data_IF_150871264990
#
_entry.id   IF_150871264990
#
_cell.length_a   1.000
_cell.length_b   1.000
_cell.length_c   1.000
_cell.angle_alpha   90.00
_cell.angle_beta   90.00
_cell.angle_gamma   90.00
#
_symmetry.space_group_name_H-M   'P 1'
#
loop_
_entity.id
_entity.type
_entity.pdbx_description
1 polymer ?
#
# COMPACT_ATOMS: atom_id res chain seq x y z
N UNK A 1 -2.32 -9.20 -20.81
CA UNK A 1 -2.13 -7.89 -20.49
C UNK A 1 -1.94 -7.99 -18.92
N UNK A 2 -0.18 -6.87 -18.82
CA UNK A 2 0.65 -7.31 -17.82
C UNK A 2 -0.53 -5.74 -16.72
N UNK A 3 -0.33 -6.27 -15.32
CA UNK A 3 -1.59 -4.97 -14.58
C UNK A 3 -0.80 -5.09 -13.42
N UNK A 4 -0.39 -3.91 -12.96
CA UNK A 4 0.00 -3.26 -11.76
C UNK A 4 -1.43 -3.21 -10.47
N UNK A 5 -1.08 -3.49 -9.34
CA UNK A 5 -2.51 -3.98 -8.42
C UNK A 5 -2.00 -3.45 -7.38
N UNK A 6 -2.90 -2.10 -6.66
CA UNK A 6 -2.49 -1.38 -4.95
C UNK A 6 -4.06 -2.27 -4.65
N UNK A 7 -3.98 -2.47 -3.31
CA UNK A 7 -5.16 -3.04 -2.67
C UNK A 7 -4.34 -3.62 -1.37
N UNK A 8 -5.48 -4.36 -0.34
CA UNK A 8 -5.21 -4.60 0.95
C UNK A 8 -5.55 -6.05 0.76
N UNK A 9 -4.63 -6.90 1.69
CA UNK A 9 -5.48 -8.42 2.26
C UNK A 9 -6.51 -8.09 3.12
N UNK A 10 -6.99 -8.55 2.23
CA UNK A 10 -8.90 -9.55 2.81
C UNK A 10 -8.70 -9.97 3.86
N UNK A 11 -8.83 -9.20 5.83
CA UNK A 11 -8.76 -10.21 6.61
C UNK A 11 -9.94 -8.98 7.68
N UNK A 12 -10.54 -9.76 9.00
CA UNK A 12 -11.28 -9.09 9.25
C UNK A 12 -11.03 -8.10 10.07
N UNK A 13 -11.87 -6.97 10.28
CA UNK A 13 -11.57 -5.33 10.57
C UNK A 13 -12.50 -5.19 11.97
N UNK A 14 -11.80 -5.31 12.87
CA UNK A 14 -12.27 -4.88 14.51
C UNK A 14 -13.19 -6.35 14.96
N UNK A 15 -14.06 -6.30 14.01
CA UNK A 15 -15.36 -7.45 14.23
C UNK A 15 -15.51 -8.33 13.15
N UNK A 16 -16.39 -9.36 13.41
CA UNK A 16 -16.35 -10.31 12.03
C UNK A 16 -17.31 -10.24 11.18
N UNK A 17 -17.93 -9.14 10.97
CA UNK A 17 -18.75 -8.14 10.02
C UNK A 17 -17.73 -7.28 8.36
N UNK A 18 -16.93 -6.47 8.72
CA UNK A 18 -16.29 -5.73 8.47
C UNK A 18 -14.95 -6.43 8.29
N UNK A 19 -14.24 -6.27 7.16
CA UNK A 19 -12.80 -6.62 6.50
C UNK A 19 -12.37 -5.16 5.87
N UNK A 20 -10.67 -5.46 5.82
CA UNK A 20 -9.71 -4.22 5.55
C UNK A 20 -10.37 -3.96 3.86
N UNK A 21 -10.68 -5.25 3.21
CA UNK A 21 -11.18 -4.91 1.98
C UNK A 21 -12.82 -3.63 2.07
N UNK A 22 -13.33 -4.03 2.79
CA UNK A 22 -14.34 -2.77 2.97
C UNK A 22 -13.99 -1.58 3.37
N UNK A 23 -13.23 -1.80 4.58
CA UNK A 23 -12.75 -0.26 5.02
C UNK A 23 -11.73 0.31 4.03
N UNK A 24 -10.90 -0.35 2.94
CA UNK A 24 -10.62 0.32 1.88
C UNK A 24 -11.25 1.02 0.51
N UNK A 25 -11.97 0.17 0.39
CA UNK A 25 -13.22 0.84 -0.39
C UNK A 25 -13.96 2.05 -0.34
N UNK A 26 -14.44 2.08 1.29
CA UNK A 26 -15.11 3.44 1.57
C UNK A 26 -14.09 4.42 2.01
N UNK A 27 -13.05 3.67 2.14
CA UNK A 27 -11.56 4.77 1.88
C UNK A 27 -11.70 5.21 0.52
N UNK A 28 -10.97 4.69 -0.03
CA UNK A 28 -10.87 5.16 -1.58
C UNK A 28 -12.25 5.44 -2.14
N UNK A 29 -13.21 5.52 -2.26
CA UNK A 29 -14.72 5.91 -2.63
C UNK A 29 -14.58 7.27 -1.86
N UNK A 30 -14.06 7.45 -1.08
CA UNK A 30 -14.38 9.17 -0.05
C UNK A 30 -12.76 10.10 -0.63
N UNK A 31 -11.94 9.77 -0.52
CA UNK A 31 -10.65 10.28 -0.03
C UNK A 31 -9.32 10.01 -1.18
N UNK A 32 -10.11 8.79 -2.40
CA UNK A 32 -8.89 8.58 -3.48
C UNK A 32 -7.59 8.44 -2.80
N UNK A 33 -7.20 7.70 -1.87
CA UNK A 33 -5.82 7.32 -1.22
C UNK A 33 -5.03 6.38 -2.09
N UNK A 34 -5.64 5.79 -2.67
CA UNK A 34 -4.50 4.78 -3.27
C UNK A 34 -4.62 5.47 -4.60
N UNK A 35 -5.51 6.07 -5.38
CA UNK A 35 -5.25 7.03 -6.63
C UNK A 35 -4.29 8.13 -6.10
N UNK A 36 -4.32 8.64 -5.29
CA UNK A 36 -3.37 10.02 -4.56
C UNK A 36 -1.73 9.34 -5.03
N UNK A 37 -1.86 8.09 -4.19
CA UNK A 37 -0.55 7.09 -3.57
C UNK A 37 0.30 6.77 -5.12
N UNK A 38 -0.79 6.72 -6.06
CA UNK A 38 -0.21 6.27 -7.13
C UNK A 38 0.53 7.68 -8.37
N UNK A 39 -0.66 8.20 -7.81
CA UNK A 39 -0.33 9.46 -9.14
C UNK A 39 0.84 10.56 -8.52
N UNK A 40 1.31 9.94 -7.13
CA UNK A 40 2.44 10.54 -6.77
C UNK A 40 3.79 10.19 -6.98
N UNK A 41 3.51 8.64 -6.65
CA UNK A 41 5.00 7.30 -6.58
C UNK A 41 4.79 6.78 -7.76
N UNK A 42 3.91 7.02 -8.66
CA UNK A 42 3.78 6.69 -9.50
C UNK A 42 5.24 5.79 -11.17
N UNK A 43 6.00 6.51 -10.67
CA UNK A 43 6.80 6.69 -11.18
C UNK A 43 8.80 6.28 -10.61
N UNK A 44 8.39 6.66 -9.48
CA UNK A 44 9.30 5.71 -8.12
C UNK A 44 8.97 4.60 -8.28
N UNK A 45 7.08 3.90 -7.97
CA UNK A 45 7.08 2.50 -8.59
C UNK A 45 7.67 1.87 -10.07
N UNK A 46 7.81 3.08 -10.78
CA UNK A 46 8.10 1.74 -12.37
C UNK A 46 9.66 2.02 -12.55
N UNK A 47 10.19 2.75 -11.69
CA UNK A 47 11.81 2.42 -11.13
C UNK A 47 12.51 1.81 -10.17
N UNK A 48 11.75 1.34 -9.38
CA UNK A 48 11.68 0.40 -8.41
C UNK A 48 11.39 -1.08 -9.29
N UNK A 49 10.36 -1.10 -9.86
CA UNK A 49 10.19 -2.43 -10.67
C UNK A 49 11.21 -2.47 -11.74
N UNK A 50 11.24 -1.81 -12.35
CA UNK A 50 12.46 -2.11 -13.73
C UNK A 50 13.77 -2.28 -13.09
N UNK A 51 14.44 -1.94 -11.84
CA UNK A 51 15.22 -2.32 -11.25
C UNK A 51 15.41 -3.82 -11.04
N UNK A 52 14.47 -4.43 -10.35
CA UNK A 52 14.16 -5.30 -9.84
C UNK A 52 14.12 -6.49 -11.18
N UNK A 53 13.78 -5.91 -12.15
CA UNK A 53 13.36 -7.02 -13.32
C UNK A 53 15.07 -7.02 -14.31
N UNK A 54 15.70 -5.70 -14.22
CA UNK A 54 17.01 -5.82 -14.41
C UNK A 54 17.59 -7.13 -13.97
N UNK A 55 17.83 -7.09 -12.05
CA UNK A 55 18.54 -7.32 -11.40
C UNK A 55 18.27 -8.98 -11.50
N UNK A 56 17.18 -9.28 -11.87
CA UNK A 56 16.72 -10.89 -12.29
C UNK A 56 17.26 -10.61 -13.31
N UNK A 57 17.38 -10.28 -14.49
CA UNK A 57 17.63 -10.58 -15.70
C UNK A 57 19.12 -10.77 -15.71
N UNK A 58 19.78 -9.72 -14.90
CA UNK A 58 21.23 -10.40 -14.82
C UNK A 58 21.73 -11.17 -13.96
N UNK A 59 21.00 -11.56 -13.26
CA UNK A 59 21.58 -12.80 -12.40
C UNK A 59 20.63 -14.07 -13.55
N UNK A 60 20.28 -14.35 -14.05
CA UNK A 60 19.84 -15.37 -14.93
C UNK A 60 20.96 -15.38 -16.02
N UNK A 61 21.27 -14.33 -16.76
CA UNK A 61 22.69 -14.16 -17.76
C UNK A 61 23.58 -14.78 -17.16
N UNK A 62 23.87 -14.79 -15.75
CA UNK A 62 25.33 -15.19 -14.95
C UNK A 62 24.95 -16.86 -14.68
N UNK A 63 23.89 -17.33 -14.68
CA UNK A 63 23.69 -18.60 -14.86
C UNK A 63 22.89 -18.87 -13.30
N UNK A 64 22.24 -17.95 -12.67
CA UNK A 64 21.25 -18.08 -11.29
C UNK A 64 19.97 -18.73 -11.65
N UNK A 65 19.28 -19.87 -11.06
CA UNK A 65 18.24 -20.09 -11.16
C UNK A 65 16.85 -18.95 -11.52
N UNK A 66 16.14 -19.54 -12.40
CA UNK A 66 14.76 -18.48 -12.00
C UNK A 66 14.28 -17.93 -10.37
N UNK A 67 14.14 -16.90 -10.26
CA UNK A 67 13.03 -16.10 -9.13
C UNK A 67 11.63 -16.73 -9.20
N UNK A 68 11.16 -16.86 -8.41
CA UNK A 68 9.28 -17.28 -8.12
C UNK A 68 8.94 -15.94 -8.45
N UNK A 69 9.24 -14.50 -7.97
CA UNK A 69 8.51 -13.87 -7.95
C UNK A 69 9.53 -13.09 -7.97
N UNK A 70 9.78 -12.16 -9.16
CA UNK A 70 11.06 -11.33 -9.85
C UNK A 70 10.56 -9.90 -9.23
N UNK A 71 9.66 -9.75 -8.80
CA UNK A 71 9.10 -8.24 -8.44
C UNK A 71 8.97 -8.24 -6.87
N UNK A 72 9.25 -9.08 -5.80
CA UNK A 72 8.85 -9.32 -4.89
C UNK A 72 9.82 -7.80 -3.91
N UNK A 73 10.96 -7.74 -4.18
CA UNK A 73 11.71 -6.62 -3.13
C UNK A 73 10.93 -5.19 -3.83
N UNK A 74 10.24 -4.99 -5.07
CA UNK A 74 9.77 -3.86 -4.99
C UNK A 74 8.47 -3.37 -5.02
N UNK A 75 7.28 -4.49 -5.07
CA UNK A 75 6.61 -4.78 -4.02
C UNK A 75 6.59 -4.91 -2.73
N UNK A 76 7.17 -5.00 -1.95
CA UNK A 76 7.62 -4.74 -0.74
C UNK A 76 8.15 -3.28 -0.74
N UNK A 77 8.94 -2.82 -1.15
CA UNK A 77 9.45 -1.30 -1.13
C UNK A 77 8.39 -0.30 -1.40
N UNK A 78 7.14 -0.68 -2.14
CA UNK A 78 5.87 -0.08 -2.54
C UNK A 78 4.93 -0.12 -1.27
N UNK A 79 4.89 -1.16 -0.45
CA UNK A 79 4.34 -0.96 0.99
C UNK A 79 4.80 0.14 1.87
N UNK A 80 6.58 -0.06 1.87
CA UNK A 80 7.19 1.01 2.66
C UNK A 80 6.58 2.43 2.33
N UNK A 81 6.50 2.75 1.07
CA UNK A 81 6.43 3.85 0.26
C UNK A 81 4.68 4.32 1.21
N UNK A 82 4.00 3.59 0.47
CA UNK A 82 2.67 3.73 1.06
C UNK A 82 2.36 3.67 2.57
N UNK A 83 3.21 3.10 3.19
CA UNK A 83 3.25 3.44 4.79
C UNK A 83 3.76 5.31 5.39
N UNK A 84 5.15 5.31 4.50
CA UNK A 84 5.49 6.64 4.57
C UNK A 84 4.56 7.24 4.30
N UNK A 85 3.98 7.30 3.29
CA UNK A 85 3.12 8.54 2.79
C UNK A 85 1.82 8.89 3.62
N UNK A 86 1.20 7.87 4.13
CA UNK A 86 0.30 8.13 5.28
C UNK A 86 0.69 8.66 6.39
N UNK A 87 2.21 8.52 6.90
CA UNK A 87 2.85 8.36 8.14
C UNK A 87 3.06 10.48 7.95
N UNK A 88 3.96 10.58 6.38
CA UNK A 88 3.83 11.80 6.62
C UNK A 88 3.11 12.87 6.28
N UNK A 89 1.35 12.36 6.07
CA UNK A 89 0.23 13.05 6.42
C UNK A 89 0.56 14.10 4.60
N UNK A 90 0.83 12.85 3.49
CA UNK A 90 1.21 13.51 2.39
C UNK A 90 0.04 14.32 1.61
N UNK A 91 -1.73 13.84 1.76
CA UNK A 91 -2.79 14.16 1.69
C UNK A 91 -3.26 15.47 2.00
N UNK A 92 -2.91 15.62 3.18
CA UNK A 92 -3.25 17.11 4.23
C UNK A 92 -3.55 18.28 3.17
N UNK A 93 -4.35 18.49 3.35
CA UNK A 93 -4.58 19.67 2.17
C UNK A 93 -5.49 18.91 0.78
N UNK A 94 -6.06 18.04 0.76
CA UNK A 94 -6.95 17.36 -0.21
C UNK A 94 -8.44 17.59 0.81
N UNK A 95 -9.43 17.51 -0.11
CA UNK A 95 -10.97 17.86 0.72
C UNK A 95 -11.47 16.20 1.62
N UNK A 96 -11.12 16.98 2.82
CA UNK A 96 -11.80 15.78 3.69
C UNK A 96 -10.89 15.25 4.95
N UNK A 97 -9.29 15.94 4.05
CA UNK A 97 -8.24 15.67 4.92
C UNK A 97 -7.52 16.49 5.42
N UNK A 98 -6.75 16.85 6.49
CA UNK A 98 -6.96 15.92 7.72
C UNK A 98 -7.83 15.26 7.95
N UNK A 99 -8.60 14.19 8.42
CA UNK A 99 -9.52 13.73 9.06
C UNK A 99 -9.92 14.51 10.45
N UNK A 100 -11.60 14.65 10.75
CA UNK A 100 -11.68 14.95 11.89
C UNK A 100 -11.06 14.34 13.14
N UNK A 101 -10.60 12.75 13.19
CA UNK A 101 -10.82 12.41 14.45
C UNK A 101 -8.79 12.51 14.35
N UNK A 102 -8.74 12.80 12.73
CA UNK A 102 -6.89 13.10 12.91
C UNK A 102 -6.17 14.52 14.08
N UNK A 103 -7.17 15.43 13.70
CA UNK A 103 -7.11 16.51 13.95
C UNK A 103 -7.28 16.61 15.80
N UNK A 104 -8.44 15.69 16.28
CA UNK A 104 -8.43 15.74 17.73
C UNK A 104 -7.97 14.33 18.36
N UNK A 105 -6.80 14.36 17.49
CA UNK A 105 -5.96 12.99 18.28
C UNK A 105 -6.03 11.71 18.65
N UNK A 106 -7.82 11.49 18.03
CA UNK A 106 -8.52 10.19 18.23
C UNK A 106 -7.62 9.07 17.95
N UNK A 107 -7.54 7.91 19.08
CA UNK A 107 -6.82 6.34 18.64
C UNK A 107 -7.77 5.26 18.98
N UNK A 108 -8.23 4.80 18.16
CA UNK A 108 -8.96 3.80 18.85
C UNK A 108 -7.67 2.48 19.77
N UNK A 109 -6.76 2.54 19.22
CA UNK A 109 -5.57 1.88 20.00
C UNK A 109 -5.69 2.21 21.36
N UNK A 110 -5.94 3.23 22.08
CA UNK A 110 -5.97 3.87 23.25
C UNK A 110 -6.96 4.14 24.23
N UNK A 111 -7.58 3.94 24.84
CA UNK A 111 -8.54 3.91 25.41
C UNK A 111 -8.84 5.07 26.17
N UNK A 112 -7.76 6.33 26.81
CA UNK A 112 -7.79 7.45 27.03
C UNK A 112 -7.70 8.67 25.71
N UNK A 113 -8.74 9.37 25.56
CA UNK A 113 -8.72 10.34 24.07
C UNK A 113 -7.91 11.70 24.78
N UNK A 114 -6.73 11.30 24.35
CA UNK A 114 -5.32 12.52 24.44
C UNK A 114 -4.23 12.55 23.29
N UNK A 115 -4.22 13.41 22.77
CA UNK A 115 -2.77 13.50 21.73
C UNK A 115 -3.26 14.59 20.82
N UNK A 116 -1.33 14.66 20.72
CA UNK A 116 -1.44 15.93 19.33
C UNK A 116 -2.35 15.77 18.25
N UNK A 117 -2.71 16.49 17.08
CA UNK A 117 -2.99 15.76 16.01
C UNK A 117 -1.71 15.11 15.28
N UNK A 118 -2.44 13.57 14.49
CA UNK A 118 -1.70 12.74 14.14
C UNK A 118 -2.37 12.38 12.61
N UNK A 119 -1.20 11.41 11.78
CA UNK A 119 -1.89 11.65 10.55
C UNK A 119 -3.22 10.75 10.61
N UNK A 120 -3.85 10.82 9.35
CA UNK A 120 -5.16 10.73 8.86
C UNK A 120 -4.99 9.11 8.26
N UNK A 121 -5.68 8.56 8.20
CA UNK A 121 -6.24 6.70 7.74
C UNK A 121 -5.38 5.76 8.96
N UNK A 122 -4.57 6.68 9.27
CA UNK A 122 -3.86 5.74 10.97
C UNK A 122 -4.54 5.69 12.02
N UNK A 123 -5.45 4.97 12.39
CA UNK A 123 -6.13 4.11 13.32
C UNK A 123 -5.00 3.42 14.05
N UNK A 124 -5.45 1.93 14.08
CA UNK A 124 -4.44 0.47 14.43
C UNK A 124 -3.69 0.40 13.61
N UNK A 125 -2.95 1.14 12.51
CA UNK A 125 -2.31 0.48 11.61
C UNK A 125 -2.74 -0.81 10.64
N UNK A 126 -3.74 -1.18 10.94
CA UNK A 126 -4.75 -2.30 10.08
C UNK A 126 -4.58 -2.18 8.98
N UNK A 127 -4.71 -0.84 8.27
CA UNK A 127 -4.82 -0.46 6.81
C UNK A 127 -3.74 -0.22 6.24
N UNK A 128 -2.57 -0.08 6.96
CA UNK A 128 -1.27 -0.06 6.49
C UNK A 128 -0.78 -1.08 6.31
N UNK A 129 -1.03 -1.61 7.51
CA UNK A 129 -0.51 -3.44 7.34
C UNK A 129 -0.83 -4.35 6.41
N UNK A 130 -2.21 -4.13 6.41
CA UNK A 130 -2.94 -4.96 5.38
C UNK A 130 -2.72 -4.47 3.79
N UNK A 131 -2.14 -3.27 3.51
CA UNK A 131 -1.53 -2.73 1.91
C UNK A 131 -0.81 -3.81 1.42
N UNK A 132 -0.96 -3.79 -0.03
CA UNK A 132 -0.23 -5.08 -0.92
C UNK A 132 0.12 -4.29 -2.46
N UNK A 133 0.84 -4.43 -2.50
CA UNK A 133 1.29 -4.62 -4.33
C UNK A 133 1.52 -5.38 -4.94
N UNK A 134 1.14 -5.70 -6.45
CA UNK A 134 1.26 -7.13 -6.50
C UNK A 134 0.98 -7.27 -8.45
N UNK A 135 1.55 -7.91 -9.10
CA UNK A 135 1.11 -7.80 -10.57
C UNK A 135 0.68 -8.91 -10.98
N UNK A 136 -0.64 -8.93 -11.76
CA UNK A 136 -1.22 -9.95 -12.29
C UNK A 136 -0.91 -10.14 -13.98
N UNK A 137 -0.91 -10.98 -14.48
CA UNK A 137 -0.49 -11.45 -15.98
C UNK A 137 0.90 -11.87 -16.69
N UNK A 138 1.54 -11.76 -15.53
CA UNK A 138 3.10 -12.26 -15.57
C UNK A 138 2.91 -13.98 -15.82
N UNK A 139 2.20 -14.34 -14.78
CA UNK A 139 2.29 -15.97 -14.16
C UNK A 139 1.88 -16.85 -15.45
N UNK A 140 1.79 -16.38 -16.25
CA UNK A 140 1.36 -17.38 -17.63
C UNK A 140 2.63 -17.71 -18.71
N UNK A 141 3.61 -17.05 -18.25
CA UNK A 141 4.95 -17.25 -18.89
C UNK A 141 5.66 -18.54 -18.71
N UNK A 142 5.59 -19.23 -17.38
CA UNK A 142 5.92 -19.74 -16.73
C UNK A 142 5.29 -21.14 -15.82
N UNK A 143 4.75 -22.11 -16.64
CA UNK A 143 4.48 -23.44 -15.69
C UNK A 143 5.06 -24.04 -15.10
N UNK A 144 4.51 -24.65 -13.79
CA UNK A 144 4.69 -25.56 -12.46
C UNK A 144 6.40 -25.90 -12.38
#
# INVERSE_FOLDING_TARGET
MITFHLGVIDIPYEDENTTTGDVAEKLEAKYHIMQTFFDRYGNDIADLMSKDLAGALENILAGAPLTKDPLAESMSRVHDLFSAFLDNEEMNGMPGVPTRRALLGISKRFKKKQGNPRPSFIDTGTYQAAMRAWVSGVLNAFPE
#
